data_IF_162190476911
#
_entry.id   IF_162190476911
#
_cell.length_a   1.000
_cell.length_b   1.000
_cell.length_c   1.000
_cell.angle_alpha   90.00
_cell.angle_beta   90.00
_cell.angle_gamma   90.00
#
_symmetry.space_group_name_H-M   'P 1'
#
loop_
_entity.id
_entity.type
_entity.pdbx_description
1 polymer ?
#
# COMPACT_ATOMS: atom_id res chain seq x y z
N UNK A 1 -5.86 10.14 14.92
CA UNK A 1 -5.48 9.70 14.18
C UNK A 1 -6.25 8.13 14.19
N UNK A 2 -7.20 8.18 13.55
CA UNK A 2 -8.29 6.93 13.81
C UNK A 2 -8.20 5.59 13.15
N UNK A 3 -8.20 5.92 11.50
CA UNK A 3 -7.52 5.31 10.68
C UNK A 3 -6.74 5.73 9.22
N UNK A 4 -5.62 4.53 9.72
CA UNK A 4 -4.43 4.93 8.88
C UNK A 4 -4.27 4.86 7.84
N UNK A 5 -4.99 3.64 7.55
CA UNK A 5 -5.03 2.50 6.37
C UNK A 5 -6.15 1.64 6.27
N UNK A 6 -7.38 2.44 5.39
CA UNK A 6 -8.80 1.61 5.46
C UNK A 6 -8.58 0.85 3.79
N UNK A 7 -8.87 -0.29 4.16
CA UNK A 7 -8.91 -0.67 2.69
C UNK A 7 -10.57 0.07 1.99
N UNK A 8 -11.62 0.46 2.34
CA UNK A 8 -12.61 0.71 1.63
C UNK A 8 -12.01 2.71 1.07
N UNK A 9 -10.83 2.71 1.32
CA UNK A 9 -10.55 4.01 0.39
C UNK A 9 -9.42 3.32 -0.90
N UNK A 10 -8.85 2.54 -0.39
CA UNK A 10 -8.03 1.53 -1.37
C UNK A 10 -8.66 0.78 -2.36
N UNK A 11 -7.96 1.22 -3.94
CA UNK A 11 -8.57 0.95 -5.07
C UNK A 11 -8.26 2.34 -6.00
N UNK A 12 -8.10 3.59 -5.35
CA UNK A 12 -8.02 4.54 -6.12
C UNK A 12 -6.55 4.40 -7.51
N UNK A 13 -5.71 3.36 -6.85
CA UNK A 13 -4.33 2.90 -8.39
C UNK A 13 -5.00 1.58 -8.82
N UNK A 14 -6.18 0.99 -8.63
CA UNK A 14 -6.76 -0.39 -9.66
C UNK A 14 -6.08 -1.37 -8.18
N UNK A 15 -6.85 -2.71 -8.67
CA UNK A 15 -6.14 -3.89 -7.64
C UNK A 15 -6.24 -5.52 -8.86
N UNK A 16 -4.90 -4.71 -9.22
CA UNK A 16 -4.03 -5.85 -9.75
C UNK A 16 -3.82 -6.78 -9.29
N UNK A 17 -3.25 -6.37 -8.02
CA UNK A 17 -2.63 -7.89 -7.20
C UNK A 17 -4.03 -7.51 -6.26
N UNK A 18 -5.12 -7.52 -5.94
CA UNK A 18 -5.65 -7.58 -4.93
C UNK A 18 -6.53 -6.68 -3.95
N UNK A 19 -8.00 -6.89 -3.45
CA UNK A 19 -8.49 -5.94 -3.56
C UNK A 19 -7.95 -5.43 -1.91
N UNK A 20 -6.65 -4.80 -1.07
CA UNK A 20 -6.44 -4.41 -0.10
C UNK A 20 -5.38 -3.20 -0.38
N UNK A 21 -4.89 -2.94 0.60
CA UNK A 21 -3.85 -1.99 0.31
C UNK A 21 -2.38 -1.94 0.23
N UNK A 22 -2.19 -1.38 -0.22
CA UNK A 22 -1.02 -1.08 -1.25
C UNK A 22 0.54 -0.56 -0.85
N UNK A 23 1.13 -1.34 -0.46
CA UNK A 23 2.88 -1.11 -0.04
C UNK A 23 3.92 -1.35 -0.86
N UNK A 24 5.20 -0.49 -1.14
CA UNK A 24 6.26 -0.60 -1.76
C UNK A 24 7.24 -0.51 -0.71
N UNK A 25 7.88 -1.26 -1.04
CA UNK A 25 9.58 -1.74 -0.69
C UNK A 25 10.78 -0.77 -1.21
N UNK A 26 10.03 0.24 -2.38
CA UNK A 26 11.30 1.44 -3.17
C UNK A 26 9.62 2.95 -3.10
N UNK A 27 10.59 3.65 -2.09
CA UNK A 27 10.23 4.91 -1.91
C UNK A 27 10.01 5.96 -3.69
N UNK A 28 11.05 5.47 -4.73
CA UNK A 28 10.37 6.09 -5.91
C UNK A 28 9.49 5.63 -6.65
N UNK A 29 9.30 4.42 -6.46
CA UNK A 29 8.33 3.79 -7.13
C UNK A 29 6.81 4.02 -6.30
N UNK A 30 6.91 3.72 -4.62
CA UNK A 30 5.57 4.87 -4.05
C UNK A 30 5.36 6.45 -4.86
N UNK A 31 6.63 7.65 -4.85
CA UNK A 31 6.66 8.50 -5.38
C UNK A 31 5.25 8.61 -6.53
N UNK A 32 5.29 7.71 -7.40
CA UNK A 32 4.47 7.30 -9.05
C UNK A 32 3.06 7.29 -8.51
N UNK A 33 2.75 7.30 -7.16
CA UNK A 33 1.22 6.85 -6.88
C UNK A 33 1.21 7.99 -5.84
N UNK A 34 2.03 8.91 -5.73
CA UNK A 34 1.72 10.58 -5.11
C UNK A 34 1.63 11.73 -5.81
N UNK A 35 0.24 12.49 -5.12
CA UNK A 35 -0.15 13.89 -5.97
C UNK A 35 0.74 14.62 -5.58
N UNK A 36 1.06 15.86 -6.02
CA UNK A 36 1.12 16.97 -5.44
C UNK A 36 -0.02 18.13 -4.85
N UNK A 37 0.14 18.43 -4.24
CA UNK A 37 -1.11 19.67 -3.33
C UNK A 37 -0.62 20.74 -4.15
N UNK A 38 -1.34 22.27 -4.05
CA UNK A 38 -1.52 23.29 -4.70
C UNK A 38 -0.30 24.08 -4.16
N UNK A 39 0.80 23.63 -2.85
CA UNK A 39 1.92 23.63 -2.94
C UNK A 39 3.36 23.17 -3.50
N UNK A 40 2.66 22.31 -4.22
CA UNK A 40 3.85 21.80 -4.87
C UNK A 40 4.27 20.09 -3.44
N UNK A 41 3.82 19.95 -2.54
CA UNK A 41 4.24 18.99 -1.79
C UNK A 41 3.45 17.60 -1.89
N UNK A 42 4.25 16.80 -1.57
CA UNK A 42 3.69 15.33 -1.50
C UNK A 42 3.77 14.77 0.03
N UNK A 43 2.48 13.46 -0.40
CA UNK A 43 2.75 12.87 0.96
C UNK A 43 3.04 11.48 0.65
N UNK A 44 3.62 11.37 1.92
CA UNK A 44 4.03 9.37 1.28
C UNK A 44 4.26 9.17 2.98
N UNK A 45 3.68 7.99 3.42
CA UNK A 45 3.49 7.13 4.62
C UNK A 45 4.91 6.09 4.82
N UNK A 46 5.77 6.47 5.50
CA UNK A 46 6.77 5.24 5.89
C UNK A 46 6.07 4.59 7.10
N UNK A 47 5.75 3.26 6.73
CA UNK A 47 4.67 2.03 7.87
C UNK A 47 6.08 0.76 7.99
N UNK A 48 5.47 0.26 9.08
CA UNK A 48 6.26 -1.09 9.13
C UNK A 48 4.57 -1.65 9.09
N UNK A 49 4.74 -2.37 7.97
CA UNK A 49 4.18 -3.39 7.80
C UNK A 49 4.22 -5.20 8.08
N UNK A 50 2.82 -6.08 7.89
CA UNK A 50 2.72 -7.41 8.71
C UNK A 50 2.79 -7.89 7.54
N UNK A 51 4.13 -8.35 6.52
CA UNK A 51 3.58 -8.58 5.14
C UNK A 51 2.96 -10.33 5.31
N UNK A 52 4.10 -11.10 6.43
CA UNK A 52 3.77 -12.47 6.34
C UNK A 52 4.15 -13.77 5.17
N UNK A 53 3.08 -14.35 5.11
CA UNK A 53 3.15 -15.38 3.97
C UNK A 53 2.64 -14.56 2.37
N UNK A 54 3.75 -14.95 1.51
CA UNK A 54 2.91 -13.90 0.34
C UNK A 54 2.69 -14.65 -0.73
N UNK A 55 1.65 -14.78 -1.53
CA UNK A 55 1.32 -14.98 -2.87
C UNK A 55 1.60 -14.11 -4.05
N UNK A 56 1.76 -14.91 -5.22
CA UNK A 56 1.23 -13.85 -6.71
C UNK A 56 -0.31 -13.40 -6.49
N UNK A 57 -0.15 -11.96 -6.36
CA UNK A 57 -1.59 -11.62 -6.66
C UNK A 57 -2.41 -11.00 -7.79
N UNK A 58 -3.73 -11.47 -7.59
CA UNK A 58 -4.65 -11.50 -8.94
C UNK A 58 -5.83 -10.26 -8.80
N UNK A 59 -6.41 -9.77 -9.88
CA UNK A 59 -7.88 -8.63 -9.67
C UNK A 59 -9.04 -9.44 -9.15
N UNK A 60 -9.03 -10.80 -9.11
CA UNK A 60 -10.11 -11.20 -8.57
C UNK A 60 -9.50 -11.87 -6.95
N UNK A 61 -8.85 -11.35 -6.72
CA UNK A 61 -8.82 -11.19 -4.72
C UNK A 61 -9.59 -10.62 -4.26
N UNK A 62 -10.44 -10.12 -3.34
CA UNK A 62 -10.95 -9.56 -2.79
C UNK A 62 -10.99 -9.73 -1.23
N UNK A 63 -9.83 -10.43 -0.80
CA UNK A 63 -9.62 -11.26 0.64
C UNK A 63 -8.66 -11.79 0.60
N UNK A 64 -7.48 -11.91 1.66
CA UNK A 64 -6.50 -12.85 1.57
C UNK A 64 -6.81 -14.35 0.90
N UNK A 65 -5.42 -14.79 0.06
CA UNK A 65 -5.23 -16.46 -0.10
C UNK A 65 -5.53 -17.07 0.79
N UNK A 66 -5.90 -18.29 0.67
CA UNK A 66 -5.90 -19.41 2.19
C UNK A 66 -4.88 -19.38 1.92
N UNK A 67 -4.17 -19.77 3.44
CA UNK A 67 -2.91 -19.83 3.76
C UNK A 67 -1.72 -19.08 3.65
N UNK A 68 -1.99 -17.77 3.80
CA UNK A 68 -1.36 -16.33 2.93
C UNK A 68 -1.94 -15.46 3.47
N UNK A 69 -1.25 -14.62 3.80
CA UNK A 69 -1.21 -13.26 4.64
C UNK A 69 -1.37 -11.56 3.77
N UNK A 70 -0.49 -12.13 2.84
CA UNK A 70 -0.56 -11.08 1.84
C UNK A 70 -0.63 -11.62 0.74
N UNK A 71 -0.25 -10.76 -0.73
CA UNK A 71 -0.34 -10.89 -1.68
C UNK A 71 0.73 -9.64 -2.38
N UNK A 72 1.13 -10.40 -3.63
CA UNK A 72 2.79 -9.37 -4.06
C UNK A 72 2.51 -9.56 -5.84
N UNK A 73 2.90 -8.33 -6.24
CA UNK A 73 3.56 -8.50 -7.81
C UNK A 73 5.09 -9.33 -7.87
N UNK A 74 5.35 -9.73 -6.66
CA UNK A 74 6.79 -10.80 -6.93
C UNK A 74 8.30 -9.99 -7.09
N UNK A 75 7.87 -8.48 -6.67
CA UNK A 75 8.78 -7.13 -7.19
C UNK A 75 8.68 -6.28 -5.95
N UNK A 76 8.14 -5.10 -5.88
CA UNK A 76 8.10 -3.95 -5.76
C UNK A 76 6.84 -4.13 -4.81
N UNK A 77 5.79 -4.58 -5.24
CA UNK A 77 4.44 -4.31 -4.25
C UNK A 77 3.91 -5.18 -3.62
N UNK A 78 3.61 -5.04 -2.18
CA UNK A 78 2.74 -6.06 -1.31
C UNK A 78 1.38 -5.50 -0.48
N UNK A 79 0.18 -6.16 -1.04
CA UNK A 79 -1.13 -5.77 -0.66
C UNK A 79 -1.50 -6.45 0.71
N UNK A 80 -1.90 -5.62 1.76
CA UNK A 80 -2.72 -5.96 2.93
C UNK A 80 -3.86 -6.32 2.81
N UNK A 81 -4.87 -7.44 3.70
CA UNK A 81 -6.28 -7.10 3.79
C UNK A 81 -6.52 -7.07 4.83
N UNK A 82 -5.62 -6.68 5.92
CA UNK A 82 -6.29 -6.03 7.47
C UNK A 82 -6.14 -4.76 7.91
N UNK A 83 -7.08 -4.02 8.49
CA UNK A 83 -6.35 -2.51 8.30
C UNK A 83 -4.88 -2.49 9.74
N UNK A 84 -5.18 -3.48 10.32
CA UNK A 84 -4.33 -3.75 11.22
C UNK A 84 -2.75 -4.44 11.36
N UNK A 85 -2.62 -4.81 9.55
CA UNK A 85 -1.59 -5.28 9.17
C UNK A 85 -0.43 -4.10 9.08
N UNK A 86 -0.88 -3.11 9.25
CA UNK A 86 -0.11 -1.73 8.75
C UNK A 86 0.05 -0.83 9.90
N UNK A 87 1.27 0.04 10.11
CA UNK A 87 1.61 0.64 11.29
C UNK A 87 2.12 1.91 10.81
N UNK A 88 1.18 3.05 10.16
CA UNK A 88 2.15 3.86 9.83
C UNK A 88 3.21 5.32 11.02
N UNK A 89 4.26 4.49 10.75
CA UNK A 89 5.43 5.08 11.72
C UNK A 89 5.77 6.57 11.15
N UNK A 90 5.53 7.09 10.02
CA UNK A 90 5.98 8.44 10.00
C UNK A 90 5.25 9.04 8.47
N UNK A 91 4.98 9.99 8.48
CA UNK A 91 4.24 10.79 7.27
C UNK A 91 5.12 11.64 7.03
N UNK A 92 5.58 11.08 5.43
CA UNK A 92 6.83 12.44 5.12
C UNK A 92 6.01 13.46 4.00
N UNK A 93 6.39 14.80 3.83
CA UNK A 93 5.79 15.28 3.11
C UNK A 93 7.54 16.25 2.80
N UNK A 94 7.30 16.24 1.08
CA UNK A 94 8.33 16.27 0.62
C UNK A 94 7.95 16.57 -1.00
N UNK A 95 8.80 18.03 -1.47
CA UNK A 95 8.70 18.37 -3.21
C UNK A 95 9.49 17.79 -4.50
N UNK A 96 8.89 17.57 -5.79
CA UNK A 96 9.69 16.90 -6.52
C UNK A 96 10.88 17.61 -6.50
N UNK A 97 12.08 17.42 -6.51
CA UNK A 97 13.61 18.31 -7.40
C UNK A 97 13.36 18.94 -8.61
#
# INVERSE_FOLDING_TARGET
MEDCFNRSFAGVHGTIYGGGVYFSSNASFSHQYTKPNALEERCMFLSRVLIGKTTIGNSSMKTRPLGFDSTTDGNHIFVTYHDAQAYAEYLIIYKSK
#
